data_IF_428069461360
#
_entry.id   IF_428069461360
#
_cell.length_a   1.000
_cell.length_b   1.000
_cell.length_c   1.000
_cell.angle_alpha   90.00
_cell.angle_beta   90.00
_cell.angle_gamma   90.00
#
_symmetry.space_group_name_H-M   'P 1'
#
loop_
_entity.id
_entity.type
_entity.pdbx_description
1 polymer ?
#
# COMPACT_ATOMS: atom_id res chain seq x y z
N UNK A 1 1.77 -2.65 -23.49
CA UNK A 1 0.51 -1.63 -23.31
C UNK A 1 0.16 -0.16 -22.55
N UNK A 2 -0.47 0.93 -23.07
CA UNK A 2 -0.16 2.15 -22.23
C UNK A 2 -1.16 2.36 -20.79
N UNK A 3 -0.98 2.12 -19.71
CA UNK A 3 -2.52 2.52 -18.55
C UNK A 3 -2.99 3.60 -18.57
N UNK A 4 -2.34 4.89 -19.47
CA UNK A 4 -3.14 6.03 -19.79
C UNK A 4 -3.74 5.89 -20.80
N UNK A 5 -3.77 5.09 -21.54
CA UNK A 5 -4.72 4.73 -22.94
C UNK A 5 -6.08 3.57 -22.49
N UNK A 6 -7.33 4.47 -22.13
CA UNK A 6 -8.60 3.41 -21.69
C UNK A 6 -8.71 2.12 -23.07
N UNK A 7 -7.93 2.13 -24.01
CA UNK A 7 -8.44 1.20 -24.72
C UNK A 7 -7.67 0.16 -24.49
N UNK A 8 -6.46 0.71 -24.36
CA UNK A 8 -5.22 -0.61 -23.53
C UNK A 8 -5.56 -1.52 -22.15
N UNK A 9 -5.83 -0.63 -21.50
CA UNK A 9 -6.39 -0.68 -20.28
C UNK A 9 -7.45 -2.02 -20.46
N UNK A 10 -8.41 -1.45 -21.01
CA UNK A 10 -9.74 -2.65 -21.32
C UNK A 10 -9.79 -3.98 -21.95
N UNK A 11 -8.78 -3.74 -23.15
CA UNK A 11 -8.06 -5.30 -23.87
C UNK A 11 -7.37 -6.09 -22.73
N UNK A 12 -6.52 -5.40 -22.65
CA UNK A 12 -5.44 -6.06 -21.25
C UNK A 12 -6.54 -7.14 -20.13
N UNK A 13 -7.50 -5.79 -19.60
CA UNK A 13 -8.52 -7.07 -18.59
C UNK A 13 -9.54 -7.54 -19.38
N UNK A 14 -9.37 -7.66 -20.60
CA UNK A 14 -10.63 -8.66 -20.50
C UNK A 14 -10.65 -9.98 -20.51
N UNK A 15 -11.58 -10.94 -20.02
CA UNK A 15 -11.35 -12.34 -19.51
C UNK A 15 -10.79 -12.45 -17.99
N UNK A 16 -10.22 -11.17 -17.70
CA UNK A 16 -9.59 -10.90 -15.87
C UNK A 16 -10.72 -11.20 -14.69
N UNK A 17 -10.60 -11.74 -13.89
CA UNK A 17 -10.70 -12.05 -12.55
C UNK A 17 -10.68 -11.07 -11.76
N UNK A 18 -9.16 -10.77 -11.77
CA UNK A 18 -8.68 -10.06 -10.67
C UNK A 18 -7.85 -9.07 -11.57
N UNK A 19 -7.82 -7.71 -11.08
CA UNK A 19 -6.85 -6.94 -11.78
C UNK A 19 -5.50 -6.48 -10.71
N UNK A 20 -4.34 -7.00 -10.52
CA UNK A 20 -3.04 -6.65 -9.68
C UNK A 20 -3.01 -4.94 -10.06
N UNK A 21 -3.19 -3.95 -9.54
CA UNK A 21 -2.78 -2.22 -9.75
C UNK A 21 -1.90 -2.16 -9.34
N UNK A 22 -0.47 -2.19 -9.86
CA UNK A 22 1.04 -1.78 -9.74
C UNK A 22 1.66 -0.66 -10.09
N UNK A 23 0.52 -0.14 -11.33
CA UNK A 23 1.64 0.87 -12.21
C UNK A 23 1.33 2.33 -11.72
N UNK A 24 2.44 2.94 -11.40
CA UNK A 24 2.22 4.68 -10.81
C UNK A 24 3.67 5.09 -11.06
N UNK A 25 3.91 6.22 -11.19
CA UNK A 25 5.07 6.93 -10.96
C UNK A 25 5.22 6.98 -9.15
N UNK A 26 6.12 6.49 -8.72
CA UNK A 26 6.26 6.28 -7.03
C UNK A 26 7.33 7.10 -6.07
N UNK A 27 7.49 8.18 -7.02
CA UNK A 27 8.50 9.13 -6.39
C UNK A 27 7.74 10.48 -5.36
N UNK A 28 8.19 10.73 -3.90
CA UNK A 28 7.59 11.79 -3.40
C UNK A 28 7.95 13.15 -3.77
N UNK A 29 9.05 12.94 -5.24
CA UNK A 29 9.36 14.39 -5.46
C UNK A 29 8.55 14.42 -6.91
N UNK A 30 7.69 13.46 -7.29
CA UNK A 30 7.28 13.34 -8.79
C UNK A 30 6.20 14.73 -8.85
N UNK A 31 6.00 15.20 -9.74
CA UNK A 31 5.56 16.43 -10.30
C UNK A 31 3.72 16.00 -10.12
N UNK A 32 3.04 17.03 -9.94
CA UNK A 32 1.73 17.05 -10.45
C UNK A 32 0.97 16.60 -11.56
N UNK A 33 1.69 17.22 -12.90
CA UNK A 33 1.23 16.27 -13.97
C UNK A 33 1.53 14.89 -14.32
N UNK A 34 2.71 14.44 -13.92
CA UNK A 34 3.22 13.40 -13.82
C UNK A 34 2.55 12.45 -12.70
N UNK A 35 1.84 12.98 -11.88
CA UNK A 35 1.38 12.13 -10.71
C UNK A 35 -0.10 12.07 -11.40
N UNK A 36 -0.71 13.60 -12.22
CA UNK A 36 -2.33 12.99 -12.23
C UNK A 36 -2.31 12.11 -13.06
N UNK A 37 -1.29 12.25 -14.63
CA UNK A 37 -1.41 11.55 -15.71
C UNK A 37 -1.27 9.99 -15.17
N UNK A 38 0.12 9.57 -14.40
CA UNK A 38 0.17 8.09 -14.56
C UNK A 38 -0.22 7.67 -12.85
N UNK A 39 -1.09 8.30 -12.44
CA UNK A 39 -1.43 7.75 -10.80
C UNK A 39 -2.77 8.18 -10.76
N UNK A 40 -3.78 9.08 -11.01
CA UNK A 40 -5.02 9.43 -10.77
C UNK A 40 -5.96 9.34 -12.12
N UNK A 41 -5.18 9.44 -13.62
CA UNK A 41 -6.27 9.04 -14.42
C UNK A 41 -6.10 7.58 -14.93
N UNK A 42 -4.74 6.85 -14.62
CA UNK A 42 -4.67 5.32 -14.81
C UNK A 42 -5.07 4.75 -14.18
N UNK A 43 -5.35 4.88 -12.78
CA UNK A 43 -6.06 4.28 -11.75
C UNK A 43 -7.29 4.16 -11.95
N UNK A 44 -8.29 5.31 -12.30
CA UNK A 44 -9.53 5.61 -13.07
C UNK A 44 -9.90 4.34 -13.80
N UNK A 45 -8.91 4.53 -14.99
CA UNK A 45 -8.93 3.96 -16.22
C UNK A 45 -8.90 2.08 -15.77
N UNK A 46 -8.11 1.99 -15.19
CA UNK A 46 -8.32 0.56 -14.09
C UNK A 46 -9.80 -0.07 -13.69
N UNK A 47 -9.76 0.73 -12.86
CA UNK A 47 -11.97 0.77 -11.93
C UNK A 47 -12.67 0.83 -13.19
N UNK A 48 -12.29 1.54 -14.09
CA UNK A 48 -13.48 1.99 -15.24
C UNK A 48 -13.33 0.35 -16.12
N UNK A 49 -12.07 -0.18 -16.23
CA UNK A 49 -12.19 -1.32 -17.18
C UNK A 49 -12.53 -2.66 -16.47
N UNK A 50 -12.17 -2.57 -15.58
CA UNK A 50 -12.80 -3.45 -14.08
C UNK A 50 -14.53 -3.58 -14.72
N UNK A 51 -14.55 -2.31 -14.41
CA UNK A 51 -16.68 -2.09 -14.08
C UNK A 51 -17.34 -2.65 -15.87
N UNK A 52 -16.21 -2.28 -17.08
CA UNK A 52 -16.93 -2.90 -18.28
C UNK A 52 -16.61 -4.36 -18.56
N UNK A 53 -15.82 -5.07 -18.14
CA UNK A 53 -15.21 -6.07 -18.48
C UNK A 53 -15.70 -7.53 -17.50
N UNK A 54 -16.94 -6.81 -16.50
CA UNK A 54 -17.29 -7.36 -15.50
C UNK A 54 -15.71 -8.24 -14.65
N UNK A 55 -14.89 -7.42 -13.77
CA UNK A 55 -13.73 -7.96 -13.06
C UNK A 55 -14.26 -8.05 -11.78
N UNK A 56 -13.65 -8.61 -10.57
CA UNK A 56 -14.65 -9.00 -9.99
C UNK A 56 -13.96 -8.21 -8.84
N UNK A 57 -12.54 -8.26 -8.83
CA UNK A 57 -11.52 -7.48 -7.67
C UNK A 57 -10.45 -6.51 -8.64
N UNK A 58 -10.43 -5.50 -7.90
CA UNK A 58 -8.81 -4.79 -7.80
C UNK A 58 -8.41 -4.93 -6.77
N UNK A 59 -6.68 -5.52 -7.21
CA UNK A 59 -5.76 -4.91 -5.61
C UNK A 59 -4.85 -3.73 -6.17
N UNK A 60 -5.15 -2.97 -5.26
CA UNK A 60 -4.63 -1.78 -5.66
C UNK A 60 -3.56 -1.61 -5.03
N UNK A 61 -1.69 -1.10 -5.34
CA UNK A 61 -0.80 -0.80 -4.47
C UNK A 61 -1.03 0.59 -4.13
N UNK A 62 -1.65 0.76 -3.22
CA UNK A 62 -1.54 1.84 -2.33
C UNK A 62 -0.24 1.88 -1.23
N UNK A 63 -0.22 2.94 -0.74
CA UNK A 63 0.98 3.20 0.24
C UNK A 63 1.19 3.71 1.24
N UNK A 64 1.87 3.71 2.54
CA UNK A 64 2.33 3.98 3.48
C UNK A 64 2.19 5.73 3.11
N UNK A 65 2.53 6.38 2.74
CA UNK A 65 2.41 8.15 1.88
C UNK A 65 1.35 8.13 1.67
N UNK A 66 0.11 7.36 2.43
CA UNK A 66 -1.05 7.90 2.23
C UNK A 66 -1.42 8.66 3.64
N UNK A 67 -0.51 8.77 4.96
CA UNK A 67 -0.11 8.19 6.00
C UNK A 67 1.55 9.30 6.46
N UNK A 68 2.15 9.45 5.52
CA UNK A 68 3.27 9.72 5.81
C UNK A 68 3.59 10.68 6.72
N UNK A 69 2.28 12.09 6.79
CA UNK A 69 2.63 12.87 7.80
C UNK A 69 2.73 12.23 8.98
N UNK A 70 2.38 11.35 9.33
CA UNK A 70 2.36 10.76 11.17
C UNK A 70 3.95 10.35 11.36
N UNK A 71 4.75 10.22 10.44
CA UNK A 71 6.16 10.48 10.47
C UNK A 71 6.82 11.60 11.27
N UNK A 72 6.12 12.12 11.08
CA UNK A 72 6.71 14.06 11.99
C UNK A 72 6.32 14.05 13.41
N UNK A 73 5.16 12.84 13.94
CA UNK A 73 4.84 12.95 15.23
C UNK A 73 5.61 12.22 16.18
N UNK A 74 5.79 12.50 17.45
CA UNK A 74 6.61 11.53 18.44
C UNK A 74 5.27 10.42 18.76
N UNK A 75 5.72 9.18 19.03
CA UNK A 75 7.09 8.33 19.02
C UNK A 75 7.63 8.19 17.69
N UNK A 76 6.80 8.13 16.69
CA UNK A 76 7.28 7.85 15.22
C UNK A 76 8.23 8.57 14.48
N UNK A 77 8.69 9.65 14.63
CA UNK A 77 9.23 10.49 14.33
C UNK A 77 10.91 10.22 14.72
N UNK A 78 10.86 9.65 15.80
CA UNK A 78 11.94 9.33 16.96
C UNK A 78 12.46 7.98 16.39
N UNK A 79 11.39 6.93 16.15
CA UNK A 79 11.02 5.65 15.52
C UNK A 79 11.60 5.69 14.03
N UNK A 80 11.42 6.29 13.19
CA UNK A 80 12.49 6.67 11.85
C UNK A 80 13.15 6.64 11.30
N UNK A 81 13.97 7.79 12.80
CA UNK A 81 15.07 8.15 12.73
C UNK A 81 16.54 7.47 13.71
N UNK A 82 15.43 6.20 14.38
CA UNK A 82 16.71 5.41 14.57
C UNK A 82 17.02 5.92 16.32
N UNK A 83 15.91 6.58 16.98
CA UNK A 83 16.49 7.20 17.99
C UNK A 83 15.67 6.27 19.06
N UNK A 84 15.68 5.04 19.36
CA UNK A 84 14.99 4.02 20.49
C UNK A 84 15.11 4.44 21.69
N UNK A 85 16.16 5.63 22.50
CA UNK A 85 16.09 6.39 24.03
C UNK A 85 14.70 6.50 24.01
N UNK A 86 14.75 5.40 25.45
CA UNK A 86 13.35 5.11 26.11
C UNK A 86 11.98 4.99 25.67
N UNK A 87 11.68 4.29 24.25
CA UNK A 87 10.68 3.99 23.64
C UNK A 87 10.72 2.13 24.08
N UNK A 88 9.62 1.70 24.05
CA UNK A 88 9.59 -0.05 23.89
C UNK A 88 8.17 0.43 22.78
N UNK A 89 8.98 -0.83 21.94
CA UNK A 89 8.21 -1.34 20.94
C UNK A 89 7.31 -1.92 20.95
N UNK A 90 6.81 -2.48 22.28
CA UNK A 90 5.52 -2.99 22.57
C UNK A 90 4.57 -2.07 22.83
N UNK A 91 5.45 -0.72 23.48
CA UNK A 91 4.41 0.59 24.35
C UNK A 91 3.83 1.31 22.79
N UNK A 92 3.98 1.44 21.45
CA UNK A 92 4.18 2.05 20.30
C UNK A 92 2.30 1.79 20.05
N UNK A 93 1.57 3.29 20.42
CA UNK A 93 0.43 3.37 19.63
C UNK A 93 0.86 2.83 17.66
N UNK A 94 -0.09 1.60 17.27
CA UNK A 94 0.62 1.64 15.95
C UNK A 94 -0.50 2.43 14.96
N UNK A 95 -0.16 2.86 14.13
CA UNK A 95 -1.20 4.01 12.84
C UNK A 95 -2.16 2.40 12.42
N UNK A 96 -3.49 2.65 12.48
CA UNK A 96 -4.57 1.56 12.11
C UNK A 96 -4.92 1.92 10.47
N UNK A 97 -5.99 1.35 9.90
CA UNK A 97 -6.48 1.77 8.67
C UNK A 97 -7.22 3.15 8.73
N UNK A 98 -7.73 3.08 10.31
CA UNK A 98 -8.95 3.96 10.52
C UNK A 98 -8.23 5.43 10.88
N UNK A 99 -7.02 6.16 10.84
CA UNK A 99 -6.32 7.11 11.43
C UNK A 99 -6.71 8.16 9.86
N UNK A 100 -7.14 9.04 10.29
CA UNK A 100 -7.43 10.41 9.08
C UNK A 100 -6.04 10.19 7.89
N UNK A 101 -6.13 10.26 6.93
CA UNK A 101 -5.48 10.45 5.83
C UNK A 101 -4.61 12.18 5.96
N UNK A 102 -3.25 11.41 6.17
CA UNK A 102 -2.35 12.72 6.22
C UNK A 102 -1.01 12.49 4.85
N UNK A 103 -0.87 12.51 4.16
CA UNK A 103 -0.09 12.31 2.80
C UNK A 103 0.97 13.55 2.51
N UNK A 104 1.68 12.82 2.68
CA UNK A 104 3.17 13.67 2.72
C UNK A 104 3.50 14.31 1.43
N UNK A 105 3.17 13.78 0.54
CA UNK A 105 3.20 14.19 -1.22
C UNK A 105 2.00 14.41 -2.10
N UNK A 106 2.68 14.82 -3.67
CA UNK A 106 1.58 14.56 -4.51
C UNK A 106 1.22 13.14 -4.85
N UNK A 107 2.22 12.15 -4.35
CA UNK A 107 2.08 10.83 -4.75
C UNK A 107 1.36 10.03 -3.85
N UNK A 108 1.62 10.88 -2.41
CA UNK A 108 0.62 10.49 -1.06
C UNK A 108 -1.13 10.26 -1.87
N UNK A 109 -0.70 11.73 -2.06
CA UNK A 109 -2.59 12.29 -2.21
C UNK A 109 -2.67 11.21 -3.68
N UNK A 110 -2.14 11.13 -4.50
CA UNK A 110 -2.95 10.20 -5.53
C UNK A 110 -3.11 8.71 -5.38
N UNK A 111 -2.38 7.94 -4.04
CA UNK A 111 -2.75 7.01 -3.20
C UNK A 111 -4.05 6.84 -2.65
N UNK A 112 -3.99 8.19 -2.36
CA UNK A 112 -5.39 8.48 -1.28
C UNK A 112 -7.02 8.25 -2.05
N UNK A 113 -6.34 9.23 -3.21
CA UNK A 113 -7.32 9.08 -4.54
C UNK A 113 -7.60 7.51 -4.66
N UNK A 114 -7.04 7.08 -4.92
CA UNK A 114 -6.77 5.27 -5.14
C UNK A 114 -7.65 4.68 -4.25
N UNK A 115 -7.83 4.90 -3.32
CA UNK A 115 -8.13 4.28 -1.75
C UNK A 115 -9.69 4.52 -2.49
N UNK A 116 -9.97 5.65 -2.34
CA UNK A 116 -11.60 6.66 -2.18
C UNK A 116 -12.13 5.68 -3.41
N UNK A 117 -11.48 6.41 -5.11
CA UNK A 117 -12.36 5.55 -6.13
C UNK A 117 -12.33 3.93 -5.87
N UNK A 118 -11.69 2.93 -5.31
CA UNK A 118 -11.52 2.00 -4.58
C UNK A 118 -13.40 1.13 -3.71
N UNK A 119 -13.62 2.35 -3.29
CA UNK A 119 -14.17 2.37 -2.48
C UNK A 119 -15.76 2.75 -3.00
N UNK A 120 -15.79 3.67 -3.77
CA UNK A 120 -17.60 4.13 -4.71
C UNK A 120 -17.36 3.07 -5.90
N UNK A 121 -16.27 2.56 -6.67
CA UNK A 121 -16.36 1.27 -7.20
C UNK A 121 -16.86 0.12 -6.69
N UNK A 122 -16.56 -0.50 -5.03
CA UNK A 122 -16.89 -1.32 -4.58
C UNK A 122 -18.33 -1.13 -4.34
N UNK A 123 -18.79 0.21 -3.49
CA UNK A 123 -20.40 0.40 -3.06
C UNK A 123 -21.56 0.47 -4.21
N UNK A 124 -20.71 1.35 -5.52
CA UNK A 124 -21.57 1.44 -6.84
C UNK A 124 -21.61 0.30 -7.31
N UNK A 125 -20.81 -0.71 -7.60
CA UNK A 125 -20.91 -1.72 -8.52
C UNK A 125 -20.50 -2.87 -8.22
N UNK A 126 -20.29 -3.53 -7.19
CA UNK A 126 -19.68 -4.46 -5.92
C UNK A 126 -18.33 -4.71 -6.55
N UNK A 127 -17.30 -4.37 -7.27
CA UNK A 127 -15.96 -4.28 -7.71
C UNK A 127 -15.29 -4.61 -6.20
N UNK A 128 -14.83 -5.53 -5.79
CA UNK A 128 -13.64 -5.45 -4.60
C UNK A 128 -12.90 -4.43 -5.05
N UNK A 129 -12.12 -3.99 -3.50
CA UNK A 129 -11.42 -3.06 -4.12
C UNK A 129 -10.42 -3.54 -2.51
N UNK A 130 -9.41 -4.23 -3.19
CA UNK A 130 -8.40 -4.69 -1.57
C UNK A 130 -6.79 -3.75 -2.21
N UNK A 131 -7.10 -2.54 -1.04
CA UNK A 131 -6.28 -1.23 -0.80
C UNK A 131 -4.96 -1.97 0.19
N UNK A 132 -3.24 -2.41 -0.53
CA UNK A 132 -2.27 -2.25 0.05
C UNK A 132 -1.04 -0.99 0.29
N UNK A 133 -1.30 -0.42 1.44
CA UNK A 133 -0.34 0.69 2.36
C UNK A 133 0.79 -0.17 2.60
N UNK A 134 1.69 -0.07 1.19
CA UNK A 134 3.14 -0.82 1.35
C UNK A 134 4.09 0.09 1.70
N UNK A 135 4.73 -0.45 2.44
CA UNK A 135 5.75 0.02 3.29
C UNK A 135 6.80 0.08 2.39
N UNK A 136 8.30 -0.08 2.50
CA UNK A 136 9.41 -0.19 2.02
C UNK A 136 9.54 -1.27 1.04
N UNK A 137 9.30 -1.24 0.15
CA UNK A 137 10.15 -2.51 -0.68
C UNK A 137 11.85 -1.85 -1.91
N UNK A 138 12.60 -3.29 -1.52
CA UNK A 138 13.93 -2.52 -2.32
C UNK A 138 14.11 -3.77 -2.95
N UNK A 139 15.04 -2.91 -4.23
CA UNK A 139 15.46 -4.14 -5.18
C UNK A 139 16.28 -4.93 -4.63
N UNK A 140 16.78 -4.68 -4.09
CA UNK A 140 17.40 -5.70 -2.59
C UNK A 140 17.08 -6.03 -1.41
N UNK A 141 16.20 -7.17 -1.34
CA UNK A 141 15.62 -7.72 -0.15
C UNK A 141 16.25 -7.37 1.29
N UNK A 142 16.78 -6.20 1.21
CA UNK A 142 17.23 -5.49 2.71
C UNK A 142 16.66 -4.14 3.13
N UNK A 143 16.95 -3.96 4.28
CA UNK A 143 16.33 -2.48 4.97
C UNK A 143 17.76 -1.76 4.82
N UNK A 144 18.73 -2.49 4.89
CA UNK A 144 20.21 -1.91 5.39
C UNK A 144 20.24 0.05 4.63
N UNK A 145 19.52 0.27 3.39
CA UNK A 145 19.84 1.04 2.43
C UNK A 145 19.58 2.66 3.87
N UNK A 146 18.34 2.60 4.40
CA UNK A 146 17.83 3.48 5.20
C UNK A 146 17.81 3.30 6.49
N UNK A 147 17.93 3.93 7.47
CA UNK A 147 17.72 3.55 8.94
C UNK A 147 16.21 3.45 9.23
N UNK A 148 14.97 4.42 8.42
CA UNK A 148 13.89 4.34 8.25
C UNK A 148 13.39 2.71 7.85
N UNK A 149 14.28 2.41 6.94
CA UNK A 149 13.54 0.92 6.42
C UNK A 149 13.51 -0.12 8.12
N UNK A 150 13.88 0.46 8.88
CA UNK A 150 14.26 -0.66 10.19
C UNK A 150 12.92 -0.77 10.95
N UNK A 151 11.78 0.60 10.09
CA UNK A 151 10.55 -0.02 10.43
C UNK A 151 9.56 -0.21 9.50
N UNK A 152 9.98 0.25 8.62
CA UNK A 152 9.31 0.56 7.47
C UNK A 152 9.45 -0.76 5.66
N UNK A 153 10.41 -1.80 6.31
CA UNK A 153 10.56 -2.59 5.89
C UNK A 153 9.98 -3.79 5.00
N UNK A 154 9.22 -3.53 3.90
CA UNK A 154 8.49 -5.22 3.65
C UNK A 154 9.53 -5.92 2.70
N UNK A 155 9.70 -7.19 3.04
CA UNK A 155 10.42 -8.34 1.97
C UNK A 155 9.62 -9.03 1.13
N UNK A 156 10.50 -9.31 0.10
CA UNK A 156 9.73 -9.84 -0.92
C UNK A 156 8.93 -11.02 -0.77
N UNK A 157 9.44 -11.58 0.52
CA UNK A 157 8.88 -13.02 0.95
C UNK A 157 7.28 -12.40 1.30
N UNK A 158 7.11 -11.44 2.43
CA UNK A 158 5.85 -10.86 2.90
C UNK A 158 5.08 -10.47 1.77
N UNK A 159 5.29 -9.29 0.78
CA UNK A 159 4.82 -8.56 0.18
C UNK A 159 4.01 -9.99 -1.31
N UNK A 160 4.99 -10.99 -1.22
CA UNK A 160 3.95 -11.61 -2.26
C UNK A 160 3.14 -12.83 -1.23
N UNK A 161 3.01 -13.07 0.13
CA UNK A 161 2.19 -13.63 0.64
C UNK A 161 0.98 -12.48 1.03
N UNK A 162 0.59 -10.99 1.34
CA UNK A 162 0.27 -10.10 1.08
C UNK A 162 -0.61 -10.32 -0.25
N UNK A 163 -0.17 -10.12 -1.01
CA UNK A 163 -0.58 -9.98 -2.85
C UNK A 163 -1.48 -11.12 -2.61
N UNK A 164 -0.92 -12.69 -2.64
CA UNK A 164 -1.19 -13.80 -2.94
C UNK A 164 -2.91 -13.52 -1.80
N UNK A 165 -2.26 -13.67 -0.46
CA UNK A 165 -3.83 -13.83 0.17
C UNK A 165 -4.66 -12.71 0.18
N UNK A 166 -4.36 -11.53 -0.22
CA UNK A 166 -5.04 -10.53 -0.89
C UNK A 166 -6.44 -11.52 -2.32
N UNK A 167 -5.96 -11.85 -3.15
CA UNK A 167 -6.40 -12.96 -4.16
C UNK A 167 -7.30 -13.22 -3.72
N UNK A 168 -6.91 -14.59 -2.68
CA UNK A 168 -8.30 -15.76 -2.65
C UNK A 168 -9.01 -15.35 -1.58
N UNK A 169 -8.91 -14.27 -0.75
CA UNK A 169 -9.86 -14.00 0.01
C UNK A 169 -10.86 -13.06 -0.03
N UNK A 170 -12.41 -13.26 -0.16
CA UNK A 170 -13.67 -12.08 -0.69
C UNK A 170 -13.66 -11.34 0.59
N UNK A 171 -12.98 -10.02 0.37
CA UNK A 171 -13.09 -9.07 1.66
C UNK A 171 -14.10 -7.53 1.43
N UNK A 172 -14.41 -7.50 0.21
CA UNK A 172 -15.09 -6.30 -0.14
C UNK A 172 -13.79 -5.23 -0.57
N UNK A 173 -14.70 -4.28 0.13
CA UNK A 173 -13.30 -3.24 0.44
C UNK A 173 -12.40 -2.93 2.26
N UNK A 174 -11.09 -3.16 1.42
CA UNK A 174 -10.43 -3.03 2.51
C UNK A 174 -9.15 -2.32 2.44
N UNK A 175 -8.20 -1.96 3.46
CA UNK A 175 -7.33 -1.42 3.35
C UNK A 175 -6.43 -2.00 4.78
N UNK A 176 -5.21 -2.64 4.10
CA UNK A 176 -3.80 -3.83 4.91
C UNK A 176 -2.66 -2.84 4.51
N UNK A 177 -2.23 -2.48 5.55
CA UNK A 177 -0.74 -2.20 5.73
C UNK A 177 0.11 -3.55 5.85
N UNK A 178 0.86 -3.02 4.10
CA UNK A 178 2.29 -4.31 4.04
C UNK A 178 3.55 -3.68 4.04
N UNK A 179 3.71 -4.22 5.74
CA UNK A 179 5.07 -4.31 6.28
C UNK A 179 5.42 -5.89 6.86
N UNK A 180 7.15 -5.93 6.78
CA UNK A 180 7.51 -6.86 7.63
C UNK A 180 7.13 -7.18 9.03
N UNK A 181 6.92 -8.35 9.70
CA UNK A 181 7.43 -7.96 11.37
C UNK A 181 8.33 -7.69 12.06
N UNK A 182 8.79 -6.48 11.22
CA UNK A 182 9.65 -5.36 11.86
C UNK A 182 9.34 -5.10 13.26
N UNK A 183 10.34 -4.93 14.32
CA UNK A 183 10.68 -4.56 15.28
C UNK A 183 10.05 -3.17 16.13
N UNK A 184 10.09 -2.28 15.13
CA UNK A 184 9.78 -1.06 15.20
C UNK A 184 8.86 -0.64 13.95
N UNK A 185 8.19 -1.43 12.99
CA UNK A 185 7.38 -1.06 12.89
C UNK A 185 6.36 -0.06 13.62
N UNK A 186 5.71 0.99 12.85
CA UNK A 186 4.76 1.83 13.12
C UNK A 186 3.26 1.76 12.71
N UNK A 187 3.05 1.05 12.19
CA UNK A 187 1.85 0.09 11.23
C UNK A 187 1.01 -1.12 12.07
N UNK A 188 0.00 -1.14 12.47
CA UNK A 188 -0.82 -1.92 12.46
C UNK A 188 -1.04 -3.16 11.27
N UNK A 189 -0.99 -4.34 11.77
CA UNK A 189 -1.22 -5.21 10.31
C UNK A 189 -2.26 -6.16 11.01
N UNK A 190 -3.24 -5.94 11.83
CA UNK A 190 -3.91 -6.85 12.44
C UNK A 190 -4.67 -7.05 11.91
N UNK A 191 -5.37 -5.95 10.69
CA UNK A 191 -7.00 -5.63 9.91
C UNK A 191 -6.26 -7.23 9.18
N UNK A 192 -5.37 -7.04 8.46
CA UNK A 192 -4.78 -8.15 7.51
C UNK A 192 -4.53 -9.33 7.47
N UNK A 193 -3.88 -9.25 9.22
CA UNK A 193 -4.27 -10.36 10.04
C UNK A 193 -5.58 -11.27 10.23
N UNK A 194 -6.77 -10.52 10.52
CA UNK A 194 -7.71 -11.27 10.86
C UNK A 194 -8.56 -11.47 9.72
N UNK A 195 -8.40 -10.92 8.84
CA UNK A 195 -9.48 -10.96 6.92
C UNK A 195 -9.07 -12.10 6.39
N UNK A 196 -7.55 -11.86 6.30
CA UNK A 196 -6.84 -12.61 5.10
C UNK A 196 -5.63 -12.81 5.84
N UNK A 197 -5.54 -13.62 6.88
CA UNK A 197 -4.31 -14.18 7.87
C UNK A 197 -2.99 -13.97 6.89
N UNK A 198 -2.58 -12.94 6.80
CA UNK A 198 -1.50 -12.48 6.88
C UNK A 198 -0.40 -12.65 7.96
N UNK A 199 0.65 -13.07 8.04
CA UNK A 199 1.49 -13.40 8.75
C UNK A 199 2.92 -13.15 8.51
N UNK A 200 3.49 -11.49 8.34
CA UNK A 200 4.29 -11.71 7.76
C UNK A 200 5.92 -12.68 9.10
N UNK A 201 7.11 -12.34 8.29
CA UNK A 201 7.85 -13.57 9.00
C UNK A 201 9.52 -13.05 8.88
N UNK A 202 9.57 -12.00 8.11
CA UNK A 202 11.05 -11.56 8.34
C UNK A 202 10.98 -10.45 9.03
N UNK A 203 12.52 -9.75 9.53
CA UNK A 203 12.33 -8.95 10.23
C UNK A 203 13.34 -7.96 10.53
N UNK A 204 13.21 -6.89 10.15
CA UNK A 204 14.39 -6.17 9.52
C UNK A 204 15.98 -5.90 11.10
N UNK A 205 15.87 -5.80 11.99
CA UNK A 205 16.46 -6.44 12.81
C UNK A 205 16.91 -7.18 12.94
N UNK A 206 16.96 -8.62 11.98
CA UNK A 206 17.82 -10.04 11.50
C UNK A 206 18.81 -9.01 10.75
N UNK A 207 18.74 -7.84 10.19
CA UNK A 207 19.73 -7.28 9.11
C UNK A 207 20.68 -6.03 10.40
N UNK A 208 20.36 -5.94 11.59
CA UNK A 208 21.12 -5.12 12.17
C UNK A 208 22.39 -5.76 12.51
N UNK A 209 23.75 -5.16 13.10
CA UNK A 209 24.84 -5.54 12.82
C UNK A 209 25.44 -5.02 14.61
#
# INVERSE_FOLDING_TARGET
>A
FDINNFTDVKIASENMEVIIHLGAVISVNSSWEDVLKNNIESTRNIYESAKVNGVKKVIFASSNHTVGLFENDSPYKEIVAGEYNNISPESIKKIDENVPLRPDSYYGVSKSFGESIGRYYFETFGIQSVNLRIGTVQKVDTPKSSIRHFSTWLSHKDISQLVEKSIIHDVGFEIFYGVSNNKWRIWDINNAYKKISYMPIDNAENFRD
#
